data_IF_930609483657
#
_entry.id   IF_930609483657
#
_cell.length_a   1.000
_cell.length_b   1.000
_cell.length_c   1.000
_cell.angle_alpha   90.00
_cell.angle_beta   90.00
_cell.angle_gamma   90.00
#
_symmetry.space_group_name_H-M   'P 1'
#
loop_
_entity.id
_entity.type
_entity.pdbx_description
1 polymer ?
#
# COMPACT_ATOMS: atom_id res chain seq x y z
N UNK A 1 4.19 -11.09 -42.81
CA UNK A 1 4.21 -10.03 -42.23
C UNK A 1 3.89 -9.99 -40.77
N UNK A 2 4.61 -10.49 -39.56
CA UNK A 2 4.11 -10.70 -38.44
C UNK A 2 5.22 -10.24 -37.64
N UNK A 3 6.30 -9.46 -37.66
CA UNK A 3 7.39 -8.89 -36.70
C UNK A 3 7.62 -7.77 -35.90
N UNK A 4 6.75 -6.84 -36.21
CA UNK A 4 6.52 -5.49 -35.86
C UNK A 4 6.00 -5.32 -34.50
N UNK A 5 5.29 -6.25 -34.16
CA UNK A 5 4.19 -5.95 -33.00
C UNK A 5 4.60 -6.41 -31.99
N UNK A 6 5.24 -7.30 -31.91
CA UNK A 6 6.59 -7.53 -30.79
C UNK A 6 7.28 -7.00 -30.05
N UNK A 7 8.03 -6.62 -31.13
CA UNK A 7 9.22 -5.08 -31.20
C UNK A 7 8.67 -4.50 -30.57
N UNK A 8 7.74 -3.22 -30.93
CA UNK A 8 7.21 -2.21 -30.34
C UNK A 8 6.67 -2.65 -28.57
N UNK A 9 6.02 -3.38 -28.70
CA UNK A 9 5.60 -4.20 -27.29
C UNK A 9 6.39 -3.94 -26.12
N UNK A 10 7.63 -4.89 -27.00
CA UNK A 10 8.85 -5.02 -25.91
C UNK A 10 9.13 -3.78 -25.37
N UNK A 11 9.82 -2.66 -26.63
CA UNK A 11 10.11 -1.58 -26.00
C UNK A 11 9.67 -0.33 -25.27
N UNK A 12 8.34 -0.52 -25.52
CA UNK A 12 7.01 0.28 -24.32
C UNK A 12 7.25 -0.21 -23.34
N UNK A 13 7.32 -1.85 -23.07
CA UNK A 13 7.50 -2.62 -21.56
C UNK A 13 8.68 -1.69 -21.21
N UNK A 14 9.55 -1.90 -21.50
CA UNK A 14 11.42 -1.41 -20.76
C UNK A 14 11.09 -0.17 -20.67
N UNK A 15 10.33 0.87 -21.39
CA UNK A 15 10.20 2.45 -21.42
C UNK A 15 9.75 2.57 -19.84
N UNK A 16 8.15 1.92 -19.95
CA UNK A 16 7.20 1.68 -18.80
C UNK A 16 8.32 1.36 -17.40
N UNK A 17 9.07 0.01 -17.71
CA UNK A 17 9.49 -0.11 -15.96
C UNK A 17 10.51 0.55 -16.08
N UNK A 18 11.53 1.43 -16.34
CA UNK A 18 12.52 1.64 -16.14
C UNK A 18 11.90 3.45 -15.85
N UNK A 19 10.98 3.80 -16.20
CA UNK A 19 10.37 5.50 -15.65
C UNK A 19 9.96 5.07 -14.82
N UNK A 20 9.12 4.54 -14.11
CA UNK A 20 8.61 3.57 -12.70
C UNK A 20 9.88 3.58 -11.96
N UNK A 21 11.08 2.96 -12.42
CA UNK A 21 12.19 2.54 -11.39
C UNK A 21 13.10 3.99 -10.96
N UNK A 22 13.43 4.84 -12.26
CA UNK A 22 14.01 6.05 -12.17
C UNK A 22 12.73 6.67 -10.83
N UNK A 23 11.57 7.23 -11.49
CA UNK A 23 10.82 7.74 -10.23
C UNK A 23 10.48 7.07 -8.91
N UNK A 24 10.33 5.73 -8.78
CA UNK A 24 10.81 4.99 -7.63
C UNK A 24 12.02 5.84 -6.85
N UNK A 25 12.87 5.70 -7.39
CA UNK A 25 14.76 5.97 -6.66
C UNK A 25 14.21 7.48 -6.91
N UNK A 26 13.79 8.09 -7.35
CA UNK A 26 13.56 10.22 -7.32
C UNK A 26 13.06 10.17 -5.60
N UNK A 27 11.64 8.72 -5.37
CA UNK A 27 11.03 9.34 -4.46
C UNK A 27 11.60 8.84 -3.09
N UNK A 28 12.71 7.95 -3.44
CA UNK A 28 13.77 7.14 -2.64
C UNK A 28 14.40 8.27 -1.50
N UNK A 29 15.06 8.63 -2.72
CA UNK A 29 16.24 9.66 -2.32
C UNK A 29 15.62 11.12 -1.74
N UNK A 30 13.87 11.63 -2.20
CA UNK A 30 13.48 12.73 -1.86
C UNK A 30 12.97 12.12 -0.39
N UNK A 31 12.48 10.80 -0.10
CA UNK A 31 12.24 10.26 1.52
C UNK A 31 13.10 10.26 3.02
N UNK A 32 14.65 9.80 1.81
CA UNK A 32 16.06 10.25 2.60
C UNK A 32 16.08 11.34 2.92
N UNK A 33 16.05 12.70 2.23
CA UNK A 33 16.27 13.68 2.45
C UNK A 33 15.04 14.57 2.96
N UNK A 34 13.79 13.88 3.87
CA UNK A 34 12.66 14.31 4.31
C UNK A 34 12.00 14.84 3.78
N UNK A 35 12.08 15.22 2.20
CA UNK A 35 11.03 15.98 1.58
C UNK A 35 9.68 14.86 1.10
N UNK A 36 8.81 14.60 2.13
CA UNK A 36 7.75 13.63 2.13
C UNK A 36 7.00 14.53 0.62
N UNK A 37 6.63 15.11 0.77
CA UNK A 37 5.18 15.87 -0.57
C UNK A 37 6.34 15.61 -1.62
N UNK A 38 7.44 15.69 -2.18
CA UNK A 38 8.29 15.44 -3.22
C UNK A 38 8.63 13.63 -3.32
N UNK A 39 8.68 13.15 -2.33
CA UNK A 39 8.60 11.76 -2.49
C UNK A 39 7.21 11.13 -2.74
N UNK A 40 5.82 11.42 -2.38
CA UNK A 40 4.79 10.95 -2.53
C UNK A 40 4.97 11.27 -4.34
N UNK A 41 5.24 12.53 -4.68
CA UNK A 41 4.50 13.05 -5.86
C UNK A 41 5.53 11.68 -6.90
N UNK A 42 6.68 11.53 -6.42
CA UNK A 42 7.65 10.75 -7.48
C UNK A 42 7.05 9.43 -7.53
N UNK A 43 6.30 9.06 -6.24
CA UNK A 43 6.25 7.29 -6.11
C UNK A 43 4.48 7.31 -7.02
N UNK A 44 3.79 8.53 -6.93
CA UNK A 44 2.18 8.36 -7.85
C UNK A 44 3.16 8.53 -9.60
N UNK A 45 4.20 9.44 -9.54
CA UNK A 45 4.74 9.47 -11.34
C UNK A 45 5.08 7.54 -11.52
N UNK A 46 5.51 6.90 -10.29
CA UNK A 46 6.21 5.83 -10.65
C UNK A 46 4.45 5.26 -10.85
N UNK A 47 4.01 5.12 -10.34
CA UNK A 47 2.10 4.50 -10.48
C UNK A 47 1.65 4.94 -11.99
N UNK A 48 2.25 6.32 -12.77
CA UNK A 48 1.45 6.85 -13.60
C UNK A 48 2.07 5.69 -14.60
N UNK A 49 3.66 5.31 -14.72
CA UNK A 49 3.80 4.34 -15.58
C UNK A 49 3.57 2.96 -15.53
N UNK A 50 2.91 2.43 -14.61
CA UNK A 50 2.69 1.03 -14.28
C UNK A 50 1.39 1.07 -14.73
N UNK A 51 0.82 2.08 -14.54
CA UNK A 51 -0.61 2.04 -14.81
C UNK A 51 -1.24 1.71 -16.51
N UNK A 52 -0.65 0.65 -17.15
CA UNK A 52 -0.49 0.82 -18.26
C UNK A 52 -1.11 -1.10 -18.09
N UNK A 53 -0.66 -1.27 -17.09
CA UNK A 53 0.11 -3.01 -16.72
C UNK A 53 -0.90 -2.90 -15.77
N UNK A 54 -1.16 -2.34 -14.67
CA UNK A 54 -1.80 -2.28 -13.25
C UNK A 54 -3.52 -1.72 -13.00
N UNK A 55 -4.30 -2.57 -13.04
CA UNK A 55 -5.87 -1.95 -12.58
C UNK A 55 -5.61 -1.42 -11.48
N UNK A 56 -5.80 0.14 -11.50
CA UNK A 56 -6.61 0.69 -9.84
C UNK A 56 -7.68 0.11 -10.07
N UNK A 57 -8.24 0.01 -8.78
CA UNK A 57 -9.14 -0.85 -8.45
C UNK A 57 -10.14 0.31 -7.72
N UNK A 58 -9.74 1.51 -7.60
CA UNK A 58 -10.88 2.83 -8.27
C UNK A 58 -11.98 2.97 -8.96
N UNK A 59 -12.61 2.48 -8.64
CA UNK A 59 -14.00 1.99 -9.05
C UNK A 59 -14.63 3.62 -9.24
N UNK A 60 -13.76 4.49 -10.25
CA UNK A 60 -14.96 5.60 -11.32
C UNK A 60 -16.13 4.33 -12.16
N UNK A 61 -17.19 4.35 -11.04
CA UNK A 61 -18.08 3.99 -12.35
C UNK A 61 -18.72 4.59 -12.83
N UNK A 62 -18.08 5.15 -14.44
CA UNK A 62 -18.13 5.71 -15.09
C UNK A 62 -18.20 4.85 -16.51
N UNK A 63 -20.06 4.72 -16.98
CA UNK A 63 -20.26 3.89 -18.56
C UNK A 63 -19.40 3.50 -19.67
N UNK A 64 -18.95 2.77 -20.18
CA UNK A 64 -18.57 2.57 -21.59
C UNK A 64 -16.69 3.42 -21.52
N UNK A 65 -16.56 4.50 -21.44
CA UNK A 65 -14.96 4.39 -21.40
C UNK A 65 -13.68 4.08 -20.63
N UNK A 66 -14.29 3.82 -19.20
CA UNK A 66 -13.64 3.48 -18.07
C UNK A 66 -13.35 1.61 -18.42
N UNK A 67 -14.76 0.83 -19.00
CA UNK A 67 -14.27 -0.07 -19.77
C UNK A 67 -13.50 -0.46 -20.78
N UNK A 68 -13.56 0.45 -21.67
CA UNK A 68 -12.60 -0.09 -22.68
C UNK A 68 -11.35 0.27 -22.51
N UNK A 69 -10.83 1.22 -21.28
CA UNK A 69 -9.16 1.43 -21.05
C UNK A 69 -9.17 0.19 -20.27
N UNK A 70 -10.10 -0.28 -19.69
CA UNK A 70 -9.47 -1.64 -18.97
C UNK A 70 -9.52 -2.86 -19.38
N UNK A 71 -10.21 -2.67 -20.37
CA UNK A 71 -10.30 -4.05 -21.52
C UNK A 71 -8.57 -3.94 -22.11
N UNK A 72 -8.54 -2.57 -22.83
CA UNK A 72 -7.45 -2.69 -23.42
C UNK A 72 -5.94 -2.83 -21.79
N UNK A 73 -6.07 -2.35 -20.88
CA UNK A 73 -5.35 -2.75 -19.68
C UNK A 73 -4.91 -4.30 -19.80
N UNK A 74 -5.89 -4.98 -19.57
CA UNK A 74 -6.30 -6.66 -19.59
C UNK A 74 -5.39 -7.02 -20.78
N UNK A 75 -5.58 -6.65 -22.05
CA UNK A 75 -5.41 -7.02 -23.31
C UNK A 75 -3.29 -7.09 -23.05
N UNK A 76 -2.77 -5.59 -23.04
CA UNK A 76 -1.36 -5.46 -22.54
C UNK A 76 -0.70 -6.12 -20.93
N UNK A 77 -1.64 -6.32 -20.22
CA UNK A 77 -1.03 -7.17 -19.11
C UNK A 77 -1.39 -9.22 -19.49
N UNK A 78 -2.31 -9.50 -20.01
CA UNK A 78 -2.30 -10.70 -20.80
C UNK A 78 -1.18 -10.90 -21.74
N UNK A 79 -0.46 -10.32 -22.32
CA UNK A 79 0.77 -9.75 -23.73
C UNK A 79 2.05 -10.19 -22.49
N UNK A 80 1.95 -10.13 -21.54
CA UNK A 80 3.14 -10.07 -20.81
C UNK A 80 3.69 -11.57 -20.35
N UNK A 81 4.85 -11.90 -20.30
CA UNK A 81 5.12 -13.25 -19.66
C UNK A 81 5.15 -13.11 -18.51
N UNK A 82 4.57 -14.74 -17.93
CA UNK A 82 4.81 -14.53 -16.17
C UNK A 82 6.02 -13.85 -15.40
N UNK A 83 7.27 -14.02 -15.69
CA UNK A 83 8.16 -13.05 -15.50
C UNK A 83 8.74 -12.05 -15.66
N UNK A 84 7.89 -11.36 -16.48
CA UNK A 84 7.69 -9.99 -16.77
C UNK A 84 6.61 -9.02 -15.55
N UNK A 85 5.09 -9.99 -15.38
CA UNK A 85 4.55 -9.61 -14.82
C UNK A 85 5.28 -9.79 -13.56
N UNK A 86 5.40 -10.52 -12.75
CA UNK A 86 5.56 -10.66 -11.61
C UNK A 86 7.15 -9.66 -11.54
N UNK A 87 8.07 -9.24 -12.14
CA UNK A 87 8.72 -7.85 -11.91
C UNK A 87 8.19 -6.61 -11.72
N UNK A 88 7.00 -6.31 -12.61
CA UNK A 88 6.35 -5.62 -12.34
C UNK A 88 5.46 -4.95 -11.44
N UNK A 89 4.47 -6.89 -10.98
CA UNK A 89 4.00 -6.65 -9.44
C UNK A 89 5.34 -6.05 -8.34
N UNK A 90 6.17 -6.57 -8.45
CA UNK A 90 7.31 -6.89 -7.46
C UNK A 90 7.68 -4.89 -7.30
N UNK A 91 7.80 -4.61 -8.25
CA UNK A 91 7.82 -2.59 -8.28
C UNK A 91 6.59 -2.22 -7.63
N UNK A 92 5.33 -2.37 -8.25
CA UNK A 92 4.55 -2.21 -7.39
C UNK A 92 4.05 -2.06 -6.27
N UNK A 93 4.31 -3.39 -5.65
CA UNK A 93 4.50 -3.15 -4.10
C UNK A 93 4.95 -2.74 -3.84
N UNK A 94 6.67 -2.57 -4.14
CA UNK A 94 7.68 -1.39 -3.47
C UNK A 94 7.25 -0.17 -3.29
N UNK A 95 6.74 0.36 -4.45
CA UNK A 95 6.14 1.52 -4.64
C UNK A 95 4.63 1.75 -3.49
N UNK A 96 3.84 1.06 -3.71
CA UNK A 96 2.65 1.00 -2.91
C UNK A 96 3.01 1.25 -0.94
N UNK A 97 4.21 0.17 -0.92
CA UNK A 97 4.91 0.66 0.64
C UNK A 97 5.18 1.42 0.71
N UNK A 98 6.05 2.12 -0.44
CA UNK A 98 6.91 3.56 0.59
C UNK A 98 5.53 4.41 0.10
N UNK A 99 4.71 4.62 -0.74
CA UNK A 99 3.58 5.47 -0.96
C UNK A 99 2.71 5.30 0.71
N UNK A 100 2.43 4.22 1.15
CA UNK A 100 1.78 3.86 2.67
C UNK A 100 2.85 4.67 4.32
N UNK A 101 3.94 4.45 3.80
CA UNK A 101 4.64 5.27 4.77
C UNK A 101 4.82 6.81 4.33
N UNK A 102 5.02 7.25 3.29
CA UNK A 102 5.21 8.58 3.05
C UNK A 102 3.54 9.02 3.30
N UNK A 103 2.23 8.50 3.37
CA UNK A 103 0.98 9.10 3.54
C UNK A 103 0.98 9.21 4.86
N UNK A 104 1.20 7.84 5.48
CA UNK A 104 1.45 8.13 7.24
C UNK A 104 2.23 9.34 7.72
N UNK A 105 3.82 9.76 7.54
CA UNK A 105 4.40 10.49 7.89
C UNK A 105 3.74 11.80 7.23
N UNK A 106 2.62 11.83 6.69
CA UNK A 106 2.21 13.21 6.18
C UNK A 106 0.82 13.37 6.57
N UNK A 107 0.37 12.47 7.23
CA UNK A 107 -0.93 12.14 8.37
C UNK A 107 -2.03 12.02 7.72
N UNK A 108 -1.83 11.60 5.77
CA UNK A 108 -3.00 11.55 5.29
C UNK A 108 -3.57 9.73 5.63
N UNK A 109 -3.74 9.28 6.33
CA UNK A 109 -4.17 7.86 6.53
C UNK A 109 -4.76 7.53 6.06
N UNK A 110 -6.07 7.59 5.41
CA UNK A 110 -6.81 6.63 4.99
C UNK A 110 -6.26 5.97 3.57
N UNK A 111 -5.25 7.45 2.89
CA UNK A 111 -4.40 7.06 1.73
C UNK A 111 -3.39 5.72 1.76
N UNK A 112 -2.77 6.02 3.25
CA UNK A 112 -1.94 5.18 3.89
C UNK A 112 -2.26 3.64 3.98
N UNK A 113 -3.51 3.55 4.22
CA UNK A 113 -4.31 2.17 4.53
C UNK A 113 -4.35 1.24 3.64
N UNK A 114 -5.20 2.13 1.98
CA UNK A 114 -5.30 1.95 0.68
C UNK A 114 -4.19 1.86 -0.15
N UNK A 115 -3.09 2.37 0.01
CA UNK A 115 -1.71 1.84 -0.47
C UNK A 115 -1.38 0.58 0.50
N UNK A 116 -1.27 0.52 1.72
CA UNK A 116 -1.23 -0.82 2.23
C UNK A 116 -1.51 -1.81 2.20
N UNK A 117 -2.86 -1.85 1.58
CA UNK A 117 -3.82 -2.99 1.49
C UNK A 117 -3.44 -3.00 0.23
N UNK A 118 -3.51 -2.40 -0.91
CA UNK A 118 -2.88 -2.96 -2.01
C UNK A 118 -1.48 -3.89 -2.16
N UNK A 119 -0.76 -3.52 -1.44
CA UNK A 119 0.63 -4.53 -1.21
C UNK A 119 0.15 -5.97 -0.55
N UNK A 120 -0.77 -5.89 0.62
CA UNK A 120 -1.39 -6.70 1.01
C UNK A 120 -2.22 -7.85 0.56
N UNK A 121 -2.93 -7.35 -0.99
CA UNK A 121 -3.46 -7.96 -1.86
C UNK A 121 -2.83 -8.82 -2.83
N UNK A 122 -1.18 -8.48 -3.05
CA UNK A 122 -0.97 -9.17 -4.06
C UNK A 122 -0.53 -10.70 -3.28
N UNK A 123 -0.24 -11.77 -3.72
CA UNK A 123 -0.34 -13.25 -3.11
C UNK A 123 0.66 -13.43 -2.82
N UNK A 124 2.06 -12.43 -2.97
CA UNK A 124 3.55 -12.66 -2.80
C UNK A 124 3.84 -11.85 -1.74
N UNK A 125 3.10 -11.16 -1.63
CA UNK A 125 3.39 -10.01 -0.53
C UNK A 125 1.92 -10.07 0.52
N UNK A 126 1.31 -11.08 0.69
CA UNK A 126 -0.06 -10.89 1.84
C UNK A 126 0.97 -10.73 3.06
N UNK A 127 2.12 -11.52 3.36
CA UNK A 127 2.34 -11.09 4.84
C UNK A 127 3.54 -9.82 4.49
N UNK A 128 3.53 -9.27 4.48
CA UNK A 128 4.72 -7.78 3.94
C UNK A 128 4.26 -6.88 5.26
N UNK A 129 5.86 -7.42 6.35
CA UNK A 129 5.19 -7.14 7.80
C UNK A 129 5.26 -5.53 7.80
N UNK A 130 6.38 -4.94 6.74
CA UNK A 130 6.07 -3.12 6.70
C UNK A 130 5.05 -2.98 6.33
N UNK A 131 4.31 -3.37 5.14
CA UNK A 131 3.16 -2.94 4.64
C UNK A 131 1.83 -3.12 5.81
N UNK A 132 2.04 -4.21 7.12
CA UNK A 132 0.83 -4.82 8.45
C UNK A 132 1.32 -3.44 8.86
N UNK A 133 2.52 -3.58 9.21
CA UNK A 133 2.86 -2.09 10.58
C UNK A 133 2.30 -0.52 10.00
N UNK A 134 2.69 -0.40 8.72
CA UNK A 134 2.33 1.07 8.36
C UNK A 134 0.70 0.94 8.21
N UNK A 135 -0.16 0.03 7.78
CA UNK A 135 -1.33 -0.24 8.10
C UNK A 135 -2.15 0.13 9.25
N UNK A 136 -1.44 -0.74 10.19
CA UNK A 136 -2.07 -0.72 11.83
C UNK A 136 -1.56 0.48 12.23
N UNK A 137 -0.54 1.41 11.73
CA UNK A 137 -0.25 2.59 12.15
C UNK A 137 -1.19 3.47 11.79
N UNK A 138 -1.72 3.58 10.67
CA UNK A 138 -2.68 4.06 9.94
C UNK A 138 -3.86 4.02 10.47
N UNK A 139 -4.28 2.96 10.66
CA UNK A 139 -5.79 2.70 11.49
C UNK A 139 -5.81 2.83 12.79
N UNK A 140 -4.45 2.82 13.65
CA UNK A 140 -4.70 3.82 15.07
C UNK A 140 -5.08 4.93 14.73
N UNK A 141 -4.44 5.86 14.07
CA UNK A 141 -4.71 7.12 13.81
C UNK A 141 -6.28 7.43 13.50
N UNK A 142 -6.65 6.46 12.60
CA UNK A 142 -8.27 6.83 12.49
C UNK A 142 -9.08 6.00 12.98
N UNK A 143 -8.55 5.77 14.76
CA UNK A 143 -9.49 5.22 15.75
C UNK A 143 -9.64 3.30 15.38
N UNK A 144 -9.79 3.15 14.17
CA UNK A 144 -9.75 1.64 13.65
C UNK A 144 -9.41 0.73 14.51
N UNK A 145 -9.11 0.70 15.65
CA UNK A 145 -8.41 0.05 16.73
C UNK A 145 -8.11 -2.14 16.65
N UNK A 146 -8.93 -2.32 16.26
CA UNK A 146 -9.70 -3.54 15.98
C UNK A 146 -9.14 -4.20 14.92
N UNK A 147 -8.69 -3.42 14.05
CA UNK A 147 -8.28 -3.32 12.17
C UNK A 147 -6.53 -3.41 12.43
N UNK A 148 -6.20 -2.85 13.44
CA UNK A 148 -4.73 -2.69 14.23
C UNK A 148 -4.40 -3.77 14.40
N UNK A 149 -4.51 -3.92 15.49
CA UNK A 149 -4.46 -5.27 16.44
C UNK A 149 -4.92 -6.43 15.33
N UNK A 150 -5.40 -6.50 14.56
CA UNK A 150 -5.03 -7.84 13.46
C UNK A 150 -4.13 -7.35 12.54
N UNK A 151 -4.08 -6.17 12.44
CA UNK A 151 -2.49 -6.36 11.56
C UNK A 151 -1.24 -6.76 12.49
N UNK A 152 -1.18 -6.53 13.41
CA UNK A 152 -0.22 -6.74 14.56
C UNK A 152 -0.06 -8.11 14.88
N UNK A 153 -1.21 -8.67 14.53
CA UNK A 153 -1.61 -10.79 15.00
C UNK A 153 -0.54 -11.01 13.89
N UNK A 154 -1.18 -10.48 12.60
CA UNK A 154 -0.60 -10.85 11.39
C UNK A 154 0.98 -10.89 11.58
N UNK A 155 1.53 -10.23 11.59
CA UNK A 155 2.80 -9.87 11.88
C UNK A 155 4.05 -10.63 12.71
N UNK A 156 3.09 -10.65 13.98
CA UNK A 156 3.19 -12.14 14.53
C UNK A 156 3.43 -13.40 14.31
N UNK A 157 2.14 -13.68 14.02
CA UNK A 157 1.99 -15.20 13.69
C UNK A 157 2.84 -15.44 12.17
N UNK A 158 3.17 -14.24 11.30
CA UNK A 158 4.28 -14.30 10.56
C UNK A 158 5.62 -14.71 11.10
N UNK A 159 5.90 -14.03 11.90
CA UNK A 159 7.62 -13.99 12.87
C UNK A 159 7.68 -15.21 13.28
N UNK A 160 6.74 -16.01 13.82
CA UNK A 160 7.06 -17.40 14.56
C UNK A 160 6.62 -18.58 13.39
N UNK A 161 5.95 -18.35 12.22
CA UNK A 161 6.37 -19.18 11.36
C UNK A 161 7.68 -19.03 10.85
N UNK A 162 8.07 -18.00 10.32
CA UNK A 162 9.48 -17.91 9.37
C UNK A 162 10.56 -17.66 10.72
N UNK A 163 10.49 -18.52 12.35
CA UNK A 163 11.61 -18.12 13.13
C UNK A 163 12.41 -16.96 12.93
N UNK A 164 11.98 -16.00 12.40
CA UNK A 164 12.14 -14.58 12.61
C UNK A 164 12.37 -14.35 13.95
N UNK A 165 13.37 -13.64 14.49
CA UNK A 165 13.29 -13.55 15.83
C UNK A 165 13.02 -12.92 17.14
N UNK A 166 13.24 -12.34 17.89
CA UNK A 166 12.69 -10.95 18.73
C UNK A 166 11.37 -10.31 18.02
N UNK A 167 10.32 -10.42 18.58
CA UNK A 167 9.19 -9.19 18.08
C UNK A 167 10.06 -7.84 17.69
N UNK A 168 9.37 -7.03 16.82
CA UNK A 168 9.43 -6.35 16.42
C UNK A 168 9.63 -5.29 17.53
N UNK A 169 10.24 -3.91 17.75
CA UNK A 169 10.18 -3.25 18.76
C UNK A 169 8.61 -2.12 18.17
N UNK A 170 8.55 -1.93 16.84
CA UNK A 170 7.64 -1.18 16.34
C UNK A 170 6.15 -1.79 16.81
N UNK A 171 5.69 -3.38 16.69
CA UNK A 171 4.91 -4.31 17.37
C UNK A 171 4.44 -3.69 18.50
N UNK A 172 5.72 -4.22 19.87
CA UNK A 172 5.73 -3.91 20.72
C UNK A 172 5.14 -2.13 21.15
N UNK A 173 5.52 -1.10 20.68
CA UNK A 173 5.55 -0.03 20.88
C UNK A 173 3.80 0.29 20.35
N UNK A 174 3.39 -0.21 19.10
CA UNK A 174 2.22 0.20 18.44
C UNK A 174 0.98 -0.89 19.47
N UNK A 175 1.27 -1.76 20.32
CA UNK A 175 0.60 -2.60 21.25
C UNK A 175 -0.28 -1.54 22.57
N UNK A 176 0.92 -1.02 22.89
CA UNK A 176 0.91 -0.03 23.95
C UNK A 176 0.10 1.26 23.52
N UNK A 177 0.24 1.52 22.59
CA UNK A 177 -0.40 2.86 21.97
C UNK A 177 -1.63 2.20 21.86
N UNK A 178 -2.38 1.42 20.99
CA UNK A 178 -3.57 0.74 21.06
C UNK A 178 -3.96 0.62 22.44
N UNK A 179 -3.99 0.06 23.28
CA UNK A 179 -3.89 -0.39 24.54
C UNK A 179 -4.41 0.79 25.45
N UNK A 180 -3.81 2.04 25.42
CA UNK A 180 -4.22 3.47 25.91
C UNK A 180 -5.17 4.32 25.16
N UNK A 181 -5.22 4.04 23.71
CA UNK A 181 -6.43 4.10 22.79
C UNK A 181 -7.40 3.45 22.88
N UNK A 182 -7.78 2.49 23.50
CA UNK A 182 -8.90 1.61 24.06
C UNK A 182 -9.37 2.27 25.45
N UNK A 183 -8.39 2.31 26.14
CA UNK A 183 -8.91 2.33 27.43
C UNK A 183 -9.51 4.49 28.05
N UNK A 184 -8.70 5.33 26.99
CA UNK A 184 -9.58 6.25 26.84
C UNK A 184 -10.87 6.21 26.60
N UNK A 185 -11.07 5.62 25.16
CA UNK A 185 -12.19 5.25 24.74
C UNK A 185 -13.04 4.32 25.42
N UNK A 186 -12.84 3.68 26.46
CA UNK A 186 -13.71 3.27 27.18
C UNK A 186 -14.04 4.02 28.35
N UNK A 187 -13.03 5.29 28.87
CA UNK A 187 -13.25 6.21 29.68
C UNK A 187 -14.35 6.97 29.49
N UNK A 188 -14.05 7.62 27.87
CA UNK A 188 -15.20 8.82 27.43
C UNK A 188 -16.89 8.14 27.64
N UNK A 189 -16.72 6.73 26.79
CA UNK A 189 -17.62 5.97 27.16
C UNK A 189 -18.35 5.86 28.24
N UNK A 190 -17.73 5.49 29.38
CA UNK A 190 -18.51 5.42 30.69
C UNK A 190 -19.22 6.88 31.06
N UNK A 191 -17.95 8.18 31.20
CA UNK A 191 -18.53 9.21 31.38
C UNK A 191 -19.92 9.86 30.38
N UNK A 192 -20.26 9.28 29.21
CA UNK A 192 -20.76 9.66 28.19
C UNK A 192 -22.00 8.65 29.06
N UNK A 193 -21.87 7.48 29.62
CA UNK A 193 -23.23 6.79 29.94
C UNK A 193 -23.83 7.83 31.07
N UNK A 194 -22.52 7.96 32.40
CA UNK A 194 -23.38 8.59 33.52
C UNK A 194 -24.22 9.99 33.27
N UNK A 195 -23.74 10.70 32.36
CA UNK A 195 -24.48 11.61 32.36
C UNK A 195 -25.82 11.39 31.75
N UNK A 196 -26.20 10.15 30.99
CA UNK A 196 -27.03 10.37 30.11
C UNK A 196 -28.04 9.50 30.95
N UNK A 197 -27.92 8.95 32.03
CA UNK A 197 -28.53 8.40 33.32
C UNK A 197 -28.80 9.46 34.06
N UNK A 198 -28.06 10.17 35.07
CA UNK A 198 -28.15 11.38 35.48
C UNK A 198 -29.06 12.47 35.24
N UNK A 199 -29.30 12.96 33.97
CA UNK A 199 -30.40 13.32 33.15
C UNK A 199 -32.15 12.95 33.08
#
# INVERSE_FOLDING_TARGET
MQGTSSSSQNALYERCLNGARAAKDEGNAALKDGKLRAAAFNYKKANLYLAEYIQDDNKLAGEGLVNALCKQRDSARRSLSPERLAELMELYAAVQNNLALVNLRLGRYPEGVRSATVVLSIPEHAANTKALLRRASCNLHLGNLEKAESDLDAVERHSQMTGAGPVDPAVVKLRAEIAEAKKEAERKQRDMCKRMFVS
#
